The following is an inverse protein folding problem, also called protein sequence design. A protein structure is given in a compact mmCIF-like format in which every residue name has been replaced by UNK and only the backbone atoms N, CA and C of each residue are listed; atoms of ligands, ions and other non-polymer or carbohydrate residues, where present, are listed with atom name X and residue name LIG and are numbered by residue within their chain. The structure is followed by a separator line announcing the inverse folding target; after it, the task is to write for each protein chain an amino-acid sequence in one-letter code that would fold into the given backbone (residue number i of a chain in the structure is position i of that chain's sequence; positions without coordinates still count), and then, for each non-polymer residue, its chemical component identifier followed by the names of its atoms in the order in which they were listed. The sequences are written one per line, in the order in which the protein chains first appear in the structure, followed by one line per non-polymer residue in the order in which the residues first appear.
data_IF_796812618237
#
_entry.id   IF_796812618237
#
_cell.length_a   1.000
_cell.length_b   1.000
_cell.length_c   1.000
_cell.angle_alpha   90.00
_cell.angle_beta   90.00
_cell.angle_gamma   90.00
#
_symmetry.space_group_name_H-M   'P 1'
#
loop_
_entity.id
_entity.type
_entity.pdbx_description
1 polymer ?
#
# COMPACT_ATOMS: atom_id res chain seq x y z
N UNK A 1 -3.70 12.87 -2.67
CA UNK A 1 -3.89 11.97 -1.58
C UNK A 1 -5.62 11.28 -0.90
N UNK A 2 -6.37 12.72 -1.21
CA UNK A 2 -7.83 11.69 -0.81
C UNK A 2 -8.10 10.94 -1.51
N UNK A 3 -7.97 10.47 -2.70
CA UNK A 3 -8.48 9.51 -3.42
C UNK A 3 -7.60 8.39 -3.36
N UNK A 4 -6.07 8.28 -3.30
CA UNK A 4 -5.72 7.29 -2.93
C UNK A 4 -5.79 6.62 -1.42
N UNK A 5 -6.20 7.24 -0.69
CA UNK A 5 -6.20 6.86 1.19
C UNK A 5 -7.86 6.41 0.91
N UNK A 6 -8.65 6.94 0.11
CA UNK A 6 -9.84 6.38 -0.24
C UNK A 6 -10.26 4.83 -0.58
N UNK A 7 -9.22 4.97 -2.21
CA UNK A 7 -9.26 3.41 -2.60
C UNK A 7 -8.30 2.56 -1.68
N UNK A 8 -7.13 3.23 -0.94
CA UNK A 8 -6.71 1.78 -0.07
C UNK A 8 -7.84 1.28 1.15
N UNK A 9 -8.45 1.87 1.89
CA UNK A 9 -9.63 2.03 2.82
C UNK A 9 -10.50 1.20 1.89
N UNK A 10 -10.85 0.94 0.78
CA UNK A 10 -11.92 0.77 -0.13
C UNK A 10 -10.98 -0.95 -0.02
N UNK A 11 -9.99 -1.18 -0.51
CA UNK A 11 -9.27 -2.16 -1.03
C UNK A 11 -9.05 -3.44 0.37
N UNK A 12 -9.08 -2.17 1.79
CA UNK A 12 -8.73 -3.08 2.81
C UNK A 12 -10.74 -3.74 2.80
N UNK A 13 -11.40 -3.41 3.01
CA UNK A 13 -12.33 -3.38 3.00
C UNK A 13 -13.55 -4.22 2.65
N UNK A 14 -12.74 -4.08 0.91
CA UNK A 14 -13.26 -5.28 -0.43
C UNK A 14 -12.86 -6.61 0.49
N UNK A 15 -11.75 -6.67 0.69
CA UNK A 15 -10.70 -7.74 0.98
C UNK A 15 -11.57 -8.65 2.28
N UNK A 16 -11.68 -7.89 3.61
CA UNK A 16 -12.54 -8.56 4.53
C UNK A 16 -13.75 -9.05 4.09
N UNK A 17 -14.65 -8.58 3.29
CA UNK A 17 -15.96 -8.90 2.86
C UNK A 17 -15.80 -10.26 1.77
N UNK A 18 -14.89 -9.77 1.07
CA UNK A 18 -14.74 -10.66 -0.05
C UNK A 18 -14.55 -11.83 0.72
N UNK A 19 -13.25 -11.98 1.91
CA UNK A 19 -13.00 -13.26 2.65
C UNK A 19 -14.50 -14.14 2.91
N UNK A 20 -15.22 -13.42 3.90
CA UNK A 20 -16.47 -14.41 4.42
C UNK A 20 -17.09 -14.84 3.08
N UNK A 21 -17.12 -14.51 1.63
CA UNK A 21 -17.77 -15.20 0.94
C UNK A 21 -17.26 -16.58 0.36
N UNK A 22 -15.63 -16.60 0.84
CA UNK A 22 -15.31 -17.62 0.29
C UNK A 22 -14.36 -18.60 1.34
N UNK A 23 -15.09 -18.73 2.55
CA UNK A 23 -15.03 -19.16 4.24
C UNK A 23 -15.32 -20.89 3.65
N UNK A 24 -15.94 -21.41 2.94
CA UNK A 24 -16.37 -23.14 2.86
C UNK A 24 -15.28 -23.23 1.68
N UNK A 25 -15.02 -22.68 0.44
CA UNK A 25 -13.84 -23.18 -0.58
C UNK A 25 -13.05 -23.29 -0.88
N UNK A 26 -12.12 -23.28 0.58
CA UNK A 26 -10.35 -23.32 1.17
C UNK A 26 -9.81 -22.10 0.44
N UNK A 27 -10.51 -21.05 -0.55
CA UNK A 27 -9.80 -19.94 -0.77
C UNK A 27 -9.55 -19.14 0.56
N UNK A 28 -8.09 -18.56 0.13
CA UNK A 28 -7.60 -17.46 1.47
C UNK A 28 -7.77 -16.34 0.66
N UNK A 29 -8.06 -14.95 1.33
CA UNK A 29 -8.33 -13.79 0.52
C UNK A 29 -7.10 -12.67 1.67
N UNK A 30 -6.44 -12.46 1.26
CA UNK A 30 -5.88 -11.32 1.82
C UNK A 30 -5.38 -10.10 0.91
N UNK A 31 -5.20 -9.17 1.98
CA UNK A 31 -4.65 -7.79 1.72
C UNK A 31 -3.21 -7.71 2.66
N UNK A 32 -2.21 -7.20 1.29
CA UNK A 32 -0.76 -7.05 2.08
C UNK A 32 -0.61 -5.07 2.05
N UNK A 33 -0.29 -4.64 3.00
CA UNK A 33 0.08 -3.48 3.30
C UNK A 33 1.18 -2.76 3.94
N UNK A 34 1.90 -2.53 2.65
CA UNK A 34 3.38 -2.36 2.90
C UNK A 34 3.52 -0.42 3.05
N UNK A 35 4.68 -0.52 4.12
CA UNK A 35 4.56 0.70 4.00
C UNK A 35 5.70 1.93 2.61
N UNK A 36 6.62 2.46 3.12
CA UNK A 36 7.30 2.96 1.43
C UNK A 36 7.91 2.36 1.49
N UNK A 37 8.57 1.59 -0.28
CA UNK A 37 8.82 0.66 -0.72
C UNK A 37 9.26 1.47 -1.99
N UNK A 38 10.94 1.39 -2.05
CA UNK A 38 11.54 1.42 -3.18
C UNK A 38 10.72 1.20 -4.61
N UNK A 39 10.11 1.43 -5.25
CA UNK A 39 9.34 0.98 -6.72
C UNK A 39 9.12 2.54 -6.88
N UNK A 40 8.72 2.14 -8.99
CA UNK A 40 8.79 3.45 -9.34
C UNK A 40 7.24 4.17 -9.19
N UNK A 41 6.85 4.06 -8.59
CA UNK A 41 5.32 4.41 -7.96
C UNK A 41 5.68 5.32 -7.14
N UNK A 42 6.59 5.64 -6.23
CA UNK A 42 7.20 6.62 -5.16
C UNK A 42 7.81 7.71 -6.27
N UNK A 43 8.30 7.36 -7.50
CA UNK A 43 9.45 7.98 -8.06
C UNK A 43 8.63 8.95 -8.72
N UNK A 44 7.80 8.37 -9.20
CA UNK A 44 6.42 9.38 -9.75
C UNK A 44 5.57 10.10 -9.00
N UNK A 45 5.25 10.05 -7.75
CA UNK A 45 4.15 10.77 -6.97
C UNK A 45 5.04 11.55 -6.55
N UNK A 46 6.52 12.34 -6.76
CA UNK A 46 7.42 13.54 -6.97
C UNK A 46 7.43 14.41 -7.84
N UNK A 47 6.44 13.70 -9.13
CA UNK A 47 6.17 14.65 -10.00
C UNK A 47 5.43 16.37 -9.03
N UNK A 48 5.34 17.14 -10.43
CA UNK A 48 4.97 18.72 -10.01
C UNK A 48 3.23 18.77 -9.49
N UNK A 49 2.41 17.73 -10.02
CA UNK A 49 0.94 17.57 -9.45
C UNK A 49 1.07 17.41 -7.90
N UNK A 50 2.02 17.05 -7.01
CA UNK A 50 1.91 16.34 -5.63
C UNK A 50 2.80 17.33 -4.95
N UNK A 51 3.29 18.51 -5.19
CA UNK A 51 4.09 19.90 -4.33
C UNK A 51 2.88 20.11 -2.69
N UNK A 52 1.91 19.55 -2.99
CA UNK A 52 1.54 19.62 -1.54
C UNK A 52 1.50 17.97 -0.61
N UNK A 53 2.23 17.85 -0.98
CA UNK A 53 3.00 16.41 -0.39
C UNK A 53 4.32 16.76 0.33
N UNK A 54 4.76 17.76 -0.09
CA UNK A 54 6.16 18.41 0.41
C UNK A 54 6.65 17.97 2.28
N UNK A 55 5.26 18.97 2.35
CA UNK A 55 4.99 18.52 4.35
C UNK A 55 5.37 17.39 4.77
N UNK A 56 4.65 16.01 4.17
CA UNK A 56 4.54 14.62 4.25
C UNK A 56 5.90 14.29 3.55
N UNK A 57 6.28 14.63 2.68
CA UNK A 57 7.84 14.24 2.19
C UNK A 57 8.82 14.44 3.38
N UNK A 58 8.82 15.65 3.61
CA UNK A 58 9.72 16.34 4.76
C UNK A 58 9.45 15.54 6.24
N UNK A 59 8.33 15.17 6.63
CA UNK A 59 8.45 14.42 7.36
C UNK A 59 8.91 12.31 6.94
N UNK A 60 8.73 12.52 6.19
CA UNK A 60 9.27 10.70 5.37
C UNK A 60 10.60 11.02 5.67
N UNK A 61 11.11 11.88 5.30
CA UNK A 61 12.50 12.22 5.33
C UNK A 61 13.64 10.99 6.16
N UNK A 62 13.25 10.83 7.29
CA UNK A 62 13.70 9.73 8.21
C UNK A 62 12.64 8.38 7.96
N UNK A 63 11.66 8.13 7.14
CA UNK A 63 10.66 6.79 7.28
C UNK A 63 11.95 5.74 6.27
N UNK A 64 12.05 4.43 6.90
CA UNK A 64 12.44 3.49 6.06
C UNK A 64 11.31 3.25 4.98
N UNK A 65 12.48 3.31 3.73
CA UNK A 65 12.51 2.63 2.61
C UNK A 65 12.60 1.40 2.33
N UNK A 66 11.48 0.56 2.43
CA UNK A 66 11.83 -1.25 2.52
C UNK A 66 12.23 -1.12 0.55
N UNK A 67 12.80 -2.83 0.62
CA UNK A 67 13.34 -3.37 -0.73
C UNK A 67 11.45 -3.79 -0.86
N UNK A 68 11.33 -4.31 -2.66
CA UNK A 68 10.31 -4.82 -3.04
C UNK A 68 10.65 -6.12 -2.66
N UNK A 69 12.22 -7.14 -2.21
CA UNK A 69 11.90 -8.33 -1.73
C UNK A 69 11.88 -8.09 -0.37
N UNK A 70 11.63 -7.37 0.56
CA UNK A 70 11.52 -7.39 2.07
C UNK A 70 9.43 -7.86 1.74
N UNK A 71 8.76 -6.66 0.22
CA UNK A 71 7.30 -6.78 0.17
C UNK A 71 6.92 -8.40 0.11
N UNK A 72 7.56 -8.99 -1.06
CA UNK A 72 7.46 -10.19 -1.98
C UNK A 72 7.82 -11.21 -0.32
N UNK A 73 8.93 -11.54 0.21
CA UNK A 73 8.84 -12.04 1.32
C UNK A 73 7.42 -12.19 2.20
N UNK A 74 7.19 -11.03 3.02
CA UNK A 74 6.08 -10.77 3.73
C UNK A 74 4.73 -11.53 2.45
N UNK A 75 4.81 -12.03 1.68
CA UNK A 75 3.46 -12.53 0.71
C UNK A 75 3.90 -13.98 1.50
N UNK A 76 5.32 -15.00 1.18
CA UNK A 76 5.24 -16.09 1.36
C UNK A 76 5.73 -16.78 2.05
N UNK A 77 6.80 -15.84 3.43
CA UNK A 77 6.21 -16.21 4.67
C UNK A 77 4.85 -16.11 5.21
#
# INVERSE_FOLDING_TARGET
LPVYCATKHGVVGFTRTLQMSYGLTGVRVLAICPSFTNTPIVKLTLNDDLKFLEPVLRFMSDVYFQSPDSVAKAVID
#
